data_IF_789159636884
#
_entry.id   IF_789159636884
#
_cell.length_a   1.000
_cell.length_b   1.000
_cell.length_c   1.000
_cell.angle_alpha   90.00
_cell.angle_beta   90.00
_cell.angle_gamma   90.00
#
_symmetry.space_group_name_H-M   'P 1'
#
loop_
_entity.id
_entity.type
_entity.pdbx_description
1 polymer ?
#
# COMPACT_ATOMS: atom_id res chain seq x y z
N UNK A 1 -16.03 5.02 -29.64
CA UNK A 1 -14.49 5.20 -29.14
C UNK A 1 -14.60 4.16 -27.59
N UNK A 2 -13.61 3.07 -27.53
CA UNK A 2 -14.23 2.57 -25.96
C UNK A 2 -13.66 3.94 -25.03
N UNK A 3 -14.49 4.03 -24.07
CA UNK A 3 -14.14 4.73 -23.25
C UNK A 3 -13.24 4.20 -22.39
N UNK A 4 -11.94 5.18 -21.83
CA UNK A 4 -11.13 4.38 -21.25
C UNK A 4 -12.28 4.53 -19.51
N UNK A 5 -11.29 2.96 -18.87
CA UNK A 5 -12.14 2.91 -17.85
C UNK A 5 -11.51 3.83 -16.71
N UNK A 6 -12.02 4.45 -15.91
CA UNK A 6 -11.33 5.64 -14.73
C UNK A 6 -10.04 4.74 -14.52
N UNK A 7 -9.84 3.25 -13.96
CA UNK A 7 -8.34 2.56 -14.10
C UNK A 7 -7.62 2.91 -14.98
N UNK A 8 -7.86 3.05 -16.24
CA UNK A 8 -7.09 3.01 -17.31
C UNK A 8 -6.73 4.37 -17.71
N UNK A 9 -7.62 5.58 -17.47
CA UNK A 9 -6.87 6.81 -17.29
C UNK A 9 -6.05 7.00 -16.02
N UNK A 10 -6.40 6.36 -14.89
CA UNK A 10 -5.39 6.57 -14.03
C UNK A 10 -3.90 6.14 -14.11
N UNK A 11 -3.89 5.00 -15.07
CA UNK A 11 -2.43 4.63 -15.42
C UNK A 11 -2.08 5.08 -16.30
N UNK A 12 -2.91 5.86 -17.13
CA UNK A 12 -1.96 6.71 -18.36
C UNK A 12 -1.41 7.84 -17.84
N UNK A 13 -2.09 8.23 -16.82
CA UNK A 13 -1.91 9.80 -16.55
C UNK A 13 -0.35 9.86 -15.31
N UNK A 14 0.61 10.59 -15.63
CA UNK A 14 1.18 10.83 -14.50
C UNK A 14 1.39 11.56 -13.67
N UNK A 15 1.91 11.08 -12.13
CA UNK A 15 0.98 11.75 -10.90
C UNK A 15 2.50 12.19 -10.63
N UNK A 16 2.18 13.90 -10.48
CA UNK A 16 2.96 14.50 -10.09
C UNK A 16 3.67 14.81 -8.53
N UNK A 17 2.45 15.03 -7.76
CA UNK A 17 2.50 14.98 -6.33
C UNK A 17 1.58 14.06 -5.36
N UNK A 18 1.86 13.41 -4.58
CA UNK A 18 1.69 12.37 -3.75
C UNK A 18 -0.26 12.49 -3.44
N UNK A 19 -0.49 14.01 -3.43
CA UNK A 19 -1.96 14.57 -3.06
C UNK A 19 -3.04 13.77 -4.73
N UNK A 20 -2.26 13.89 -5.52
CA UNK A 20 -2.82 13.35 -6.74
C UNK A 20 -2.56 11.88 -6.89
N UNK A 21 -1.73 11.28 -6.54
CA UNK A 21 -1.58 9.70 -6.59
C UNK A 21 -2.40 9.20 -5.34
N UNK A 22 -2.60 9.55 -4.89
CA UNK A 22 -3.11 9.15 -3.21
C UNK A 22 -4.88 8.81 -3.43
N UNK A 23 -5.59 8.98 -3.98
CA UNK A 23 -7.06 8.41 -4.79
C UNK A 23 -7.31 7.64 -5.53
N UNK A 24 -5.65 7.04 -6.55
CA UNK A 24 -5.75 6.53 -7.23
C UNK A 24 -5.00 5.12 -6.41
N UNK A 25 -4.21 5.12 -5.82
CA UNK A 25 -3.86 4.06 -4.61
C UNK A 25 -4.83 3.65 -4.17
N UNK A 26 -5.95 4.38 -2.93
CA UNK A 26 -7.12 4.06 -2.63
C UNK A 26 -8.22 3.55 -3.66
N UNK A 27 -7.94 3.78 -4.95
CA UNK A 27 -8.58 3.11 -5.47
C UNK A 27 -8.69 1.35 -6.07
N UNK A 28 -7.50 1.22 -5.78
CA UNK A 28 -6.32 -0.24 -5.90
C UNK A 28 -6.65 -0.87 -4.70
N UNK A 29 -7.35 -0.23 -3.55
CA UNK A 29 -7.13 -1.28 -2.51
C UNK A 29 -9.05 -0.85 -1.74
N UNK A 30 -9.89 -1.07 -2.48
CA UNK A 30 -10.82 -0.77 -2.40
C UNK A 30 -11.82 -2.45 -1.91
N UNK A 31 -11.06 -3.18 -2.00
CA UNK A 31 -11.52 -4.77 -1.36
C UNK A 31 -11.42 -4.48 0.23
N UNK A 32 -11.98 -4.70 0.65
CA UNK A 32 -12.11 -4.92 2.69
C UNK A 32 -11.24 -5.65 2.95
N UNK A 33 -11.23 -6.67 2.94
CA UNK A 33 -9.96 -7.77 2.71
C UNK A 33 -8.63 -7.55 2.73
N UNK A 34 -8.41 -7.00 1.60
CA UNK A 34 -7.27 -6.05 0.86
C UNK A 34 -6.85 -5.26 2.16
N UNK A 35 -7.78 -4.31 2.46
CA UNK A 35 -7.28 -3.16 3.24
C UNK A 35 -6.81 -4.13 4.44
N UNK A 36 -7.59 -4.84 5.04
CA UNK A 36 -6.93 -5.46 6.55
C UNK A 36 -5.90 -6.28 6.17
N UNK A 37 -5.45 -6.99 4.88
CA UNK A 37 -4.30 -7.72 5.12
C UNK A 37 -3.04 -6.30 4.86
N UNK A 38 -3.69 -5.44 4.32
CA UNK A 38 -2.73 -4.57 4.06
C UNK A 38 -2.14 -3.47 5.56
N UNK A 39 -3.22 -3.55 6.22
CA UNK A 39 -3.22 -2.99 7.60
C UNK A 39 -2.37 -3.71 8.56
N UNK A 40 -2.61 -5.08 8.09
CA UNK A 40 -2.08 -6.17 9.32
C UNK A 40 -0.73 -6.45 9.14
N UNK A 41 -0.19 -6.26 7.62
CA UNK A 41 1.34 -6.01 7.28
C UNK A 41 1.41 -4.65 7.71
N UNK A 42 1.27 -4.17 7.30
CA UNK A 42 1.96 -2.85 7.74
C UNK A 42 2.15 -2.19 9.04
N UNK A 43 1.11 -3.07 10.25
CA UNK A 43 1.39 -3.34 11.25
C UNK A 43 2.66 -3.74 12.55
N UNK A 44 2.37 -5.23 11.12
CA UNK A 44 3.65 -6.16 11.78
C UNK A 44 4.91 -5.38 11.16
N UNK A 45 5.17 -4.78 10.48
CA UNK A 45 6.66 -3.58 9.65
C UNK A 45 6.54 -3.24 10.81
N UNK A 46 5.72 -2.23 11.13
CA UNK A 46 6.31 -0.91 12.42
C UNK A 46 6.82 -1.99 13.63
N UNK A 47 6.24 -3.01 14.09
CA UNK A 47 7.11 -3.69 15.25
C UNK A 47 8.01 -4.14 14.57
N UNK A 48 8.31 -4.44 13.65
CA UNK A 48 9.46 -4.69 13.06
C UNK A 48 10.81 -4.09 13.21
N UNK A 49 10.16 -2.60 12.46
CA UNK A 49 11.18 -1.84 12.55
C UNK A 49 11.76 -0.49 13.77
N UNK A 50 10.94 -0.84 14.75
CA UNK A 50 10.99 -0.34 16.29
C UNK A 50 11.85 -1.33 16.67
N UNK A 51 11.70 -2.84 16.18
CA UNK A 51 12.90 -4.01 17.29
C UNK A 51 14.14 -3.95 16.62
N UNK A 52 14.16 -3.55 14.89
CA UNK A 52 15.03 -3.37 14.20
C UNK A 52 16.22 -1.66 15.21
N UNK A 53 15.28 -1.16 15.75
CA UNK A 53 15.82 0.14 16.08
C UNK A 53 16.33 -0.49 17.72
N UNK A 54 15.70 -0.93 18.46
CA UNK A 54 15.81 -1.32 19.74
C UNK A 54 16.83 -2.27 19.62
N UNK A 55 17.05 -3.44 19.09
CA UNK A 55 18.20 -4.57 18.84
C UNK A 55 19.33 -4.46 17.96
N UNK A 56 19.38 -2.82 16.98
CA UNK A 56 20.51 -2.59 16.16
C UNK A 56 20.46 -3.85 15.55
N UNK A 57 19.59 -4.27 14.89
CA UNK A 57 19.68 -5.30 14.29
C UNK A 57 19.15 -4.72 12.73
N UNK A 58 19.61 -4.34 11.32
CA UNK A 58 19.42 -3.95 10.50
C UNK A 58 18.42 -4.90 9.47
N UNK A 59 18.83 -7.01 10.12
CA UNK A 59 18.36 -7.21 9.03
C UNK A 59 16.52 -7.58 9.59
N UNK A 60 16.40 -7.35 10.70
CA UNK A 60 15.04 -6.94 10.84
C UNK A 60 13.95 -6.13 9.88
N UNK A 61 14.99 -5.13 9.28
CA UNK A 61 14.43 -4.25 8.53
C UNK A 61 13.69 -4.48 7.08
N UNK A 62 14.44 -5.53 6.28
CA UNK A 62 14.70 -6.58 5.57
C UNK A 62 13.28 -7.73 5.21
N UNK A 63 13.27 -8.03 7.12
CA UNK A 63 11.93 -8.35 7.13
C UNK A 63 10.91 -8.14 7.50
N UNK A 64 10.86 -6.68 7.56
CA UNK A 64 9.59 -5.79 7.57
C UNK A 64 8.87 -5.35 6.27
N UNK A 65 9.98 -4.81 5.17
CA UNK A 65 9.73 -4.94 4.01
C UNK A 65 8.83 -6.03 3.40
N UNK A 66 9.77 -7.03 3.53
CA UNK A 66 9.24 -8.43 3.14
C UNK A 66 8.13 -8.95 3.31
N UNK A 67 8.29 -9.10 4.59
CA UNK A 67 6.58 -9.36 4.94
C UNK A 67 5.72 -8.84 4.41
N UNK A 68 5.44 -6.48 4.92
CA UNK A 68 4.81 -5.82 4.32
C UNK A 68 3.81 -6.29 3.12
N UNK A 69 4.96 -5.90 1.85
CA UNK A 69 4.81 -5.75 0.96
C UNK A 69 4.23 -7.62 0.18
N UNK A 70 4.26 -8.52 0.83
CA UNK A 70 3.98 -10.19 1.05
C UNK A 70 2.45 -10.03 1.24
N UNK A 71 1.62 -9.17 2.34
CA UNK A 71 0.39 -9.19 3.13
C UNK A 71 0.24 -8.35 1.42
N UNK A 72 0.35 -7.36 1.51
CA UNK A 72 0.05 -6.20 0.40
C UNK A 72 -0.65 -6.95 -0.73
N UNK A 73 0.74 -8.00 -1.02
CA UNK A 73 0.53 -7.93 -2.69
C UNK A 73 -0.49 -8.84 -2.55
N UNK A 74 -0.76 -10.05 -1.69
CA UNK A 74 -1.72 -11.10 -1.49
C UNK A 74 -3.04 -10.40 -1.88
N UNK A 75 -2.94 -9.19 -0.87
CA UNK A 75 -4.23 -8.57 -0.95
C UNK A 75 -4.77 -8.11 -2.66
N UNK A 76 -3.25 -7.64 -3.13
CA UNK A 76 -4.32 -6.87 -4.57
C UNK A 76 -4.02 -7.99 -5.74
N UNK A 77 -3.58 -9.29 -5.82
CA UNK A 77 -3.35 -10.27 -6.54
C UNK A 77 -4.59 -10.46 -6.33
N UNK A 78 -4.93 -11.38 -5.61
CA UNK A 78 -5.95 -12.28 -4.93
C UNK A 78 -7.50 -11.81 -4.87
N UNK A 79 -7.55 -10.80 -4.29
CA UNK A 79 -8.58 -10.12 -3.49
C UNK A 79 -9.07 -8.87 -4.47
N UNK A 80 -7.85 -7.83 -4.99
CA UNK A 80 -8.49 -6.67 -5.46
C UNK A 80 -8.21 -7.02 -7.29
N UNK A 81 -7.42 -7.85 -7.41
CA UNK A 81 -7.11 -8.46 -8.86
C UNK A 81 -6.42 -7.36 -9.82
N UNK A 82 -5.36 -6.54 -9.35
CA UNK A 82 -5.00 -5.35 -9.18
C UNK A 82 -3.24 -5.51 -9.35
N UNK A 83 -2.37 -5.33 -10.10
CA UNK A 83 -0.91 -4.69 -10.09
C UNK A 83 -0.66 -3.81 -9.57
N UNK A 84 0.45 -4.10 -8.07
CA UNK A 84 0.66 -3.02 -7.05
C UNK A 84 1.47 -2.15 -7.95
N UNK A 85 0.90 -0.91 -7.53
CA UNK A 85 1.55 0.61 -7.68
C UNK A 85 3.03 0.68 -7.62
N UNK A 86 3.60 -0.04 -6.57
CA UNK A 86 5.05 -0.25 -6.78
C UNK A 86 5.74 -0.06 -8.05
N UNK A 87 5.32 -1.03 -8.51
CA UNK A 87 5.97 -1.54 -9.97
C UNK A 87 6.05 0.33 -10.78
N UNK A 88 5.22 1.03 -10.72
CA UNK A 88 5.54 2.07 -11.43
C UNK A 88 5.85 3.44 -10.52
N UNK A 89 5.03 3.60 -9.39
CA UNK A 89 5.49 4.73 -8.19
C UNK A 89 5.73 4.26 -7.10
N UNK A 90 6.89 3.79 -6.88
CA UNK A 90 7.59 2.99 -5.77
C UNK A 90 6.94 3.98 -4.60
N UNK A 91 8.04 5.41 -4.72
CA UNK A 91 7.79 5.98 -3.68
C UNK A 91 6.44 6.28 -2.89
N UNK A 92 5.87 6.70 -4.13
CA UNK A 92 4.76 7.38 -3.73
C UNK A 92 3.58 5.74 -3.05
N UNK A 93 3.92 4.73 -4.07
CA UNK A 93 3.24 3.69 -3.37
C UNK A 93 3.65 3.40 -2.00
N UNK A 94 4.96 3.39 -1.28
CA UNK A 94 5.14 3.51 0.13
C UNK A 94 4.25 4.50 0.75
N UNK A 95 4.59 5.58 0.22
CA UNK A 95 3.80 7.09 1.42
C UNK A 95 2.77 6.66 1.17
N UNK A 96 1.68 5.73 0.20
CA UNK A 96 0.67 5.51 0.00
C UNK A 96 0.12 4.51 1.34
N UNK A 97 1.10 3.27 1.76
CA UNK A 97 1.15 2.42 2.36
C UNK A 97 0.86 2.78 4.05
N UNK A 98 1.74 3.70 4.08
CA UNK A 98 1.85 4.55 5.79
C UNK A 98 0.47 5.53 5.81
N UNK A 99 0.37 6.12 4.67
CA UNK A 99 -1.04 6.68 4.72
C UNK A 99 -2.19 6.14 4.80
N UNK A 100 -2.31 4.94 4.33
CA UNK A 100 -3.87 4.12 4.30
C UNK A 100 -3.18 3.19 5.64
N UNK A 101 -2.57 3.04 5.97
CA UNK A 101 -2.77 2.76 7.55
C UNK A 101 -2.92 3.58 8.36
N UNK A 102 -2.29 4.81 8.86
CA UNK A 102 -2.71 6.00 9.10
C UNK A 102 -4.08 6.13 9.49
N UNK A 103 -4.96 6.23 8.04
CA UNK A 103 -6.30 6.56 7.67
C UNK A 103 -7.47 5.57 8.44
N UNK A 104 -6.88 4.24 8.06
CA UNK A 104 -7.29 3.36 9.02
C UNK A 104 -7.29 3.54 10.12
N UNK A 105 -6.46 3.76 10.99
CA UNK A 105 -6.04 3.45 12.66
C UNK A 105 -7.03 4.54 12.97
N UNK A 106 -6.96 5.81 12.51
CA UNK A 106 -7.76 6.77 13.08
C UNK A 106 -9.05 6.89 12.39
N UNK A 107 -9.27 5.94 11.52
CA UNK A 107 -10.95 5.97 11.28
C UNK A 107 -11.38 6.65 9.79
N UNK A 108 -10.61 7.23 9.58
CA UNK A 108 -11.34 7.90 8.17
C UNK A 108 -11.35 7.39 7.09
N UNK A 109 -10.74 5.73 6.99
CA UNK A 109 -10.99 4.58 6.35
C UNK A 109 -11.54 3.34 6.73
N UNK A 110 -12.43 2.91 6.69
CA UNK A 110 -13.31 1.92 7.79
C UNK A 110 -11.98 0.67 7.55
N UNK A 111 -11.70 -0.02 8.89
CA UNK A 111 -11.06 -1.32 8.30
C UNK A 111 -11.97 -2.06 7.45
#
# INVERSE_FOLDING_TARGET
>A
MAESTTSDKKFATKFTSFSEFYPFYLSEHSHQTSRRLHFVGTSIALVLLVSALLTRNPGLILVALLQGYAFAWVGLFFFEHNRPATFKYPFYSFAGDWRMWADILTRKIKF
#
